data_IF_305308795705
#
_entry.id   IF_305308795705
#
_cell.length_a   1.000
_cell.length_b   1.000
_cell.length_c   1.000
_cell.angle_alpha   90.00
_cell.angle_beta   90.00
_cell.angle_gamma   90.00
#
_symmetry.space_group_name_H-M   'P 1'
#
loop_
_entity.id
_entity.type
_entity.pdbx_description
1 polymer ?
#
# COMPACT_ATOMS: atom_id res chain seq x y z
N UNK A 1 -11.48 43.90 -6.30
CA UNK A 1 -11.57 42.80 -5.87
C UNK A 1 -12.22 41.24 -6.21
N UNK A 2 -12.94 41.56 -7.48
CA UNK A 2 -13.76 40.37 -7.97
C UNK A 2 -11.79 39.37 -9.21
N UNK A 3 -11.46 40.24 -9.75
CA UNK A 3 -10.47 39.60 -10.21
C UNK A 3 -9.49 39.30 -9.22
N UNK A 4 -8.74 39.28 -8.29
CA UNK A 4 -8.35 39.27 -7.23
C UNK A 4 -8.44 37.80 -6.73
N UNK A 5 -9.99 37.76 -6.74
CA UNK A 5 -11.06 36.51 -6.00
C UNK A 5 -10.38 35.51 -7.22
N UNK A 6 -10.83 35.56 -8.27
CA UNK A 6 -10.43 34.63 -9.58
C UNK A 6 -9.41 34.26 -9.61
N UNK A 7 -7.99 35.05 -9.57
CA UNK A 7 -6.95 34.68 -9.62
C UNK A 7 -6.47 33.65 -8.85
N UNK A 8 -6.59 33.98 -7.20
CA UNK A 8 -6.60 33.09 -6.19
C UNK A 8 -7.35 31.89 -6.10
N UNK A 9 -8.38 31.86 -6.42
CA UNK A 9 -9.30 30.66 -7.75
C UNK A 9 -8.60 29.56 -8.21
N UNK A 10 -8.04 30.16 -9.52
CA UNK A 10 -6.46 29.55 -10.45
C UNK A 10 -5.68 29.49 -9.32
N UNK A 11 -5.26 29.95 -8.93
CA UNK A 11 -3.68 29.49 -7.68
C UNK A 11 -4.05 28.16 -7.23
N UNK A 12 -5.21 28.12 -6.82
CA UNK A 12 -5.73 26.90 -5.39
C UNK A 12 -5.86 26.02 -6.56
N UNK A 13 -6.51 26.03 -7.47
CA UNK A 13 -6.47 25.05 -8.72
C UNK A 13 -5.48 24.53 -9.21
N UNK A 14 -4.64 25.03 -9.74
CA UNK A 14 -3.16 24.84 -10.12
C UNK A 14 -2.26 24.08 -8.80
N UNK A 15 -2.50 24.53 -7.87
CA UNK A 15 -1.83 23.97 -6.51
C UNK A 15 -2.71 22.52 -6.33
N UNK A 16 -3.78 22.62 -6.29
CA UNK A 16 -4.32 21.30 -6.36
C UNK A 16 -3.92 20.42 -7.44
N UNK A 17 -3.66 20.24 -8.59
CA UNK A 17 -3.51 19.67 -10.11
C UNK A 17 -1.89 19.21 -9.57
N UNK A 18 -1.44 20.03 -9.14
CA UNK A 18 0.38 19.60 -9.56
C UNK A 18 0.55 18.91 -7.48
N UNK A 19 -0.32 18.71 -6.79
CA UNK A 19 -0.06 17.93 -5.60
C UNK A 19 -0.87 17.06 -5.87
N UNK A 20 -1.62 16.34 -6.86
CA UNK A 20 -2.46 15.54 -6.66
C UNK A 20 -1.83 14.46 -6.30
N UNK A 21 -2.15 13.30 -5.46
CA UNK A 21 -1.99 12.22 -4.65
C UNK A 21 -2.10 11.02 -6.05
N UNK A 22 -1.21 10.31 -6.49
CA UNK A 22 -1.13 9.31 -7.56
C UNK A 22 -2.34 8.23 -6.29
N UNK A 23 -3.58 7.83 -7.21
CA UNK A 23 -4.27 7.09 -6.95
C UNK A 23 -3.56 5.36 -6.68
N UNK A 24 -2.66 5.22 -5.24
CA UNK A 24 -2.20 4.44 -5.08
C UNK A 24 -2.54 3.18 -4.28
N UNK A 25 -2.82 1.95 -4.59
CA UNK A 25 -3.27 0.92 -4.25
C UNK A 25 -2.42 0.77 -2.61
N UNK A 26 -1.27 0.68 -3.04
CA UNK A 26 -0.14 0.42 -2.08
C UNK A 26 0.82 1.03 -1.99
N UNK A 27 1.38 1.35 -0.90
CA UNK A 27 3.07 1.97 -0.68
C UNK A 27 3.58 0.65 -1.68
N UNK A 28 4.91 1.13 -2.14
CA UNK A 28 5.81 0.14 -2.59
C UNK A 28 7.62 0.83 -2.48
N UNK A 29 8.30 0.00 -3.07
CA UNK A 29 9.42 0.94 -3.14
C UNK A 29 9.78 1.77 -3.35
N UNK A 30 9.02 2.88 -3.86
CA UNK A 30 9.68 4.42 -4.61
C UNK A 30 8.69 4.98 -3.24
N UNK A 31 7.65 4.61 -2.67
CA UNK A 31 7.62 5.40 -1.45
C UNK A 31 8.04 4.91 -0.60
N UNK A 32 8.98 3.85 -0.41
CA UNK A 32 9.65 3.43 0.62
C UNK A 32 11.32 4.58 0.90
N UNK A 33 11.71 4.34 -0.42
CA UNK A 33 13.10 4.74 -0.97
C UNK A 33 12.97 6.32 -0.71
N UNK A 34 11.66 7.16 -0.78
CA UNK A 34 11.56 8.31 -1.02
C UNK A 34 11.14 9.11 0.89
N UNK A 35 11.50 8.03 1.72
CA UNK A 35 11.01 8.36 3.19
C UNK A 35 12.46 8.90 3.70
N UNK A 36 13.62 8.88 3.11
CA UNK A 36 14.80 9.25 3.43
C UNK A 36 15.00 11.04 3.11
N UNK A 37 14.61 11.62 2.35
CA UNK A 37 13.73 12.74 1.66
C UNK A 37 13.45 13.19 2.82
N UNK A 38 12.01 12.81 3.09
CA UNK A 38 11.37 13.10 3.58
C UNK A 38 11.23 13.35 5.17
N UNK A 39 12.20 12.60 5.51
CA UNK A 39 12.96 12.55 7.26
C UNK A 39 14.10 13.72 6.97
N UNK A 40 14.35 14.28 5.87
CA UNK A 40 15.42 15.33 5.95
C UNK A 40 16.83 14.68 6.35
N UNK A 41 17.07 13.70 5.77
CA UNK A 41 18.17 12.91 6.12
C UNK A 41 18.47 12.44 7.57
N UNK A 42 17.22 12.77 8.15
CA UNK A 42 17.76 12.05 9.91
C UNK A 42 17.50 10.92 10.05
N UNK A 43 18.36 9.92 10.02
CA UNK A 43 18.12 8.37 10.42
C UNK A 43 17.10 8.24 11.87
N UNK A 44 17.32 8.84 12.61
CA UNK A 44 16.04 8.85 13.47
C UNK A 44 14.60 8.45 13.17
N UNK A 45 14.59 10.01 12.46
CA UNK A 45 13.05 10.33 11.79
C UNK A 45 12.92 9.25 10.64
N UNK A 46 13.40 8.87 9.83
CA UNK A 46 13.53 7.86 8.49
C UNK A 46 13.10 6.36 9.17
N UNK A 47 13.79 5.92 10.48
CA UNK A 47 13.66 4.70 11.38
C UNK A 47 12.25 5.01 11.78
N UNK A 48 11.99 5.95 12.53
CA UNK A 48 10.10 6.34 12.96
C UNK A 48 9.39 5.93 11.95
N UNK A 49 9.49 6.66 10.72
CA UNK A 49 8.20 6.85 9.69
C UNK A 49 8.44 5.06 9.32
N UNK A 50 9.16 4.55 8.52
CA UNK A 50 9.69 3.24 8.54
C UNK A 50 8.79 1.95 9.98
N UNK A 51 9.23 2.34 10.97
CA UNK A 51 8.65 1.60 11.75
C UNK A 51 7.63 1.84 11.66
N UNK A 52 6.58 3.07 11.90
CA UNK A 52 5.28 3.16 12.36
C UNK A 52 4.13 2.39 11.13
N UNK A 53 4.49 2.80 10.07
CA UNK A 53 4.41 2.10 8.71
C UNK A 53 4.50 0.64 8.76
N UNK A 54 5.45 0.12 9.34
CA UNK A 54 5.98 -1.84 9.50
C UNK A 54 4.19 -1.63 10.67
N UNK A 55 4.62 -1.67 11.47
CA UNK A 55 3.53 -2.00 12.66
C UNK A 55 2.34 -1.63 12.50
N UNK A 56 1.88 -0.61 11.84
CA UNK A 56 0.78 -0.76 10.84
C UNK A 56 0.11 -1.68 10.25
N UNK A 57 0.90 -2.22 9.26
CA UNK A 57 0.85 -2.65 8.23
C UNK A 57 0.73 -4.70 8.79
N UNK A 58 1.51 -4.73 9.82
CA UNK A 58 1.34 -5.80 10.93
C UNK A 58 0.14 -5.98 11.89
N UNK A 59 -0.26 -4.92 12.05
CA UNK A 59 -1.56 -4.64 12.95
C UNK A 59 -2.81 -4.88 12.02
N UNK A 60 -2.61 -4.55 10.82
CA UNK A 60 -3.70 -4.21 9.76
C UNK A 60 -3.79 -5.89 9.59
N UNK A 61 -2.68 -6.75 9.79
CA UNK A 61 -2.73 -8.02 9.20
C UNK A 61 -3.18 -8.83 10.32
N UNK A 62 -3.20 -8.33 11.63
CA UNK A 62 -3.09 -9.21 12.73
C UNK A 62 -4.77 -9.30 12.89
N UNK A 63 -5.49 -7.89 12.73
CA UNK A 63 -6.78 -7.39 12.89
C UNK A 63 -7.38 -8.57 12.09
N UNK A 64 -6.98 -8.50 10.37
CA UNK A 64 -7.81 -9.31 9.58
C UNK A 64 -8.05 -11.01 9.58
N UNK A 65 -7.10 -11.41 10.57
CA UNK A 65 -6.44 -12.55 10.76
C UNK A 65 -7.79 -12.65 11.74
N UNK A 66 -7.73 -12.08 13.01
CA UNK A 66 -8.57 -11.99 14.03
C UNK A 66 -9.99 -12.14 13.91
N UNK A 67 -10.73 -11.15 12.84
CA UNK A 67 -11.77 -11.10 12.47
C UNK A 67 -12.05 -12.47 11.37
N UNK A 68 -11.41 -12.76 10.23
CA UNK A 68 -11.14 -14.05 9.65
C UNK A 68 -11.46 -15.52 11.03
N UNK A 69 -11.12 -15.38 11.28
CA UNK A 69 -10.64 -16.80 12.44
C UNK A 69 -11.99 -16.56 13.29
N UNK A 70 -12.68 -15.06 13.87
CA UNK A 70 -14.26 -15.32 14.48
C UNK A 70 -15.18 -16.05 13.90
N UNK A 71 -15.02 -15.66 12.25
CA UNK A 71 -16.11 -16.42 11.18
C UNK A 71 -15.33 -17.97 11.22
N UNK A 72 -14.20 -18.28 10.82
CA UNK A 72 -13.96 -19.34 10.04
C UNK A 72 -12.47 -19.12 10.24
N UNK A 73 -11.88 -20.46 11.36
CA UNK A 73 -10.80 -20.45 12.08
C UNK A 73 -9.81 -21.25 10.58
N UNK A 74 -10.47 -21.93 9.84
CA UNK A 74 -9.93 -22.73 8.92
C UNK A 74 -9.62 -21.82 7.71
N UNK A 75 -10.06 -21.04 6.97
CA UNK A 75 -9.79 -20.27 5.87
C UNK A 75 -9.13 -19.11 6.71
N UNK A 76 -9.10 -18.51 7.92
CA UNK A 76 -7.94 -17.84 8.51
C UNK A 76 -6.38 -18.15 8.58
N UNK A 77 -6.59 -19.55 9.03
CA UNK A 77 -5.34 -20.17 8.91
C UNK A 77 -4.74 -20.43 7.89
N UNK A 78 -5.22 -20.79 6.86
CA UNK A 78 -5.15 -20.78 5.44
C UNK A 78 -4.49 -19.62 4.48
N UNK A 79 -5.49 -18.79 4.48
CA UNK A 79 -5.03 -17.38 3.93
C UNK A 79 -4.05 -16.83 4.86
N UNK A 80 -3.87 -16.83 6.20
CA UNK A 80 -2.31 -16.12 6.93
C UNK A 80 -1.29 -16.62 7.27
N UNK A 81 -1.11 -18.03 6.54
CA UNK A 81 -0.59 -19.18 6.41
C UNK A 81 1.11 -18.38 6.78
N UNK A 82 1.31 -17.22 5.93
CA UNK A 82 2.27 -16.86 5.79
C UNK A 82 3.09 -16.08 6.96
N UNK A 83 4.55 -16.25 7.28
CA UNK A 83 5.47 -16.12 7.64
C UNK A 83 5.44 -14.90 7.82
N UNK A 84 5.51 -13.73 9.18
CA UNK A 84 5.66 -12.27 9.10
C UNK A 84 6.94 -11.80 10.42
N UNK A 85 6.82 -12.87 11.41
CA UNK A 85 7.62 -12.72 12.44
C UNK A 85 8.65 -12.80 12.80
N UNK A 86 9.45 -13.26 11.97
CA UNK A 86 10.97 -13.77 11.82
C UNK A 86 11.90 -12.84 12.46
N UNK A 87 11.68 -11.46 11.78
CA UNK A 87 12.39 -10.51 11.85
C UNK A 87 11.45 -9.06 12.99
N UNK A 88 13.13 -8.84 13.99
CA UNK A 88 12.73 -7.40 14.76
C UNK A 88 12.21 -6.58 13.27
N UNK A 89 11.65 -5.39 13.90
CA UNK A 89 11.23 -4.54 12.98
C UNK A 89 12.57 -4.16 12.32
N UNK A 90 13.70 -3.17 13.42
CA UNK A 90 15.13 -2.82 12.70
C UNK A 90 15.54 -3.89 11.25
N UNK A 91 15.33 -5.47 11.68
CA UNK A 91 15.84 -6.16 10.95
C UNK A 91 14.84 -6.58 9.59
N UNK A 92 13.35 -6.23 10.02
CA UNK A 92 12.54 -6.20 8.54
C UNK A 92 12.71 -5.12 8.14
N UNK A 93 12.70 -3.74 8.42
CA UNK A 93 13.65 -2.22 7.76
C UNK A 93 14.74 -2.78 6.96
N UNK A 94 15.88 -3.06 7.32
CA UNK A 94 16.90 -3.83 6.94
C UNK A 94 16.86 -4.30 5.69
N UNK A 95 16.00 -5.95 5.66
CA UNK A 95 15.80 -6.63 4.78
C UNK A 95 15.18 -5.78 3.62
N UNK A 96 13.94 -5.24 3.54
CA UNK A 96 13.07 -4.27 2.66
C UNK A 96 14.13 -3.19 2.56
N UNK A 97 14.96 -2.61 2.87
CA UNK A 97 15.71 -1.76 2.46
C UNK A 97 16.89 -2.37 1.01
N UNK A 98 17.53 -3.24 1.69
CA UNK A 98 17.96 -4.45 1.09
C UNK A 98 17.71 -5.02 -0.27
N UNK A 99 15.98 -5.14 -0.23
CA UNK A 99 15.05 -5.46 -1.17
C UNK A 99 14.64 -4.86 -2.11
N UNK A 100 14.46 -3.91 -1.82
CA UNK A 100 14.34 -2.38 -2.33
C UNK A 100 15.77 -1.85 -3.25
N UNK A 101 16.85 -2.13 -2.72
CA UNK A 101 18.21 -1.59 -3.49
C UNK A 101 18.46 -2.04 -5.37
N UNK A 102 17.57 -3.17 -4.93
CA UNK A 102 17.16 -3.42 -6.70
C UNK A 102 16.23 -2.51 -7.36
N UNK A 103 16.25 -1.96 -8.05
CA UNK A 103 15.20 -0.93 -8.81
C UNK A 103 14.41 -1.53 -9.31
N UNK A 104 14.46 -2.95 -9.99
CA UNK A 104 13.38 -3.99 -10.67
C UNK A 104 12.27 -4.39 -9.14
N UNK A 105 12.84 -4.21 -8.17
CA UNK A 105 11.79 -4.52 -7.18
C UNK A 105 11.11 -3.13 -6.37
N UNK A 106 11.26 -2.24 -6.79
CA UNK A 106 10.55 -0.99 -6.60
C UNK A 106 9.07 -0.66 -6.62
N UNK A 107 8.76 -1.54 -7.65
CA UNK A 107 6.96 -1.58 -8.21
C UNK A 107 6.17 -2.53 -7.12
N UNK A 108 7.11 -3.54 -6.07
CA UNK A 108 6.42 -4.42 -5.59
C UNK A 108 5.30 -4.14 -4.14
N UNK A 109 4.48 -4.53 -4.24
CA UNK A 109 3.92 -3.54 -2.73
C UNK A 109 5.08 -3.86 -1.38
N UNK A 110 4.31 -3.15 -0.69
CA UNK A 110 5.46 -3.35 1.08
C UNK A 110 4.91 -4.34 1.96
N UNK A 111 3.57 -4.59 1.79
CA UNK A 111 3.08 -5.95 2.60
C UNK A 111 3.68 -7.09 1.63
N UNK A 112 3.92 -7.61 0.50
CA UNK A 112 4.78 -7.93 -0.36
C UNK A 112 6.59 -8.40 0.43
N UNK A 113 6.92 -7.37 0.57
CA UNK A 113 8.13 -7.30 0.45
C UNK A 113 8.16 -7.56 1.96
N UNK A 114 7.24 -7.45 3.13
CA UNK A 114 7.18 -7.94 4.70
C UNK A 114 7.48 -9.40 4.17
N UNK A 115 6.34 -10.08 3.28
CA UNK A 115 6.24 -11.59 3.52
C UNK A 115 7.44 -11.77 2.62
N UNK A 116 8.26 -11.39 1.84
CA UNK A 116 9.78 -11.99 0.97
C UNK A 116 10.87 -11.45 2.27
N UNK A 117 10.68 -10.46 3.05
CA UNK A 117 11.62 -10.42 3.57
C UNK A 117 11.91 -11.62 4.80
N UNK A 118 10.55 -11.40 5.15
CA UNK A 118 10.61 -13.18 5.84
C UNK A 118 10.49 -14.20 5.63
N UNK A 119 10.81 -14.50 4.45
CA UNK A 119 11.09 -15.94 3.71
C UNK A 119 12.29 -15.76 3.59
N UNK A 120 13.35 -14.96 3.23
CA UNK A 120 14.91 -14.95 3.43
C UNK A 120 15.12 -15.13 4.62
N UNK A 121 14.66 -14.73 5.76
CA UNK A 121 15.02 -14.40 7.11
C UNK A 121 14.94 -15.83 7.22
N UNK A 122 13.76 -16.42 7.43
CA UNK A 122 13.17 -18.31 7.37
C UNK A 122 13.99 -19.29 6.53
N UNK A 123 15.01 -18.86 5.58
CA UNK A 123 15.49 -20.06 5.39
C UNK A 123 14.64 -20.50 4.13
N UNK A 124 13.44 -20.42 3.53
CA UNK A 124 12.72 -20.82 2.30
C UNK A 124 13.29 -20.87 0.93
N UNK A 125 13.15 -22.11 0.65
CA UNK A 125 13.75 -22.45 -0.76
C UNK A 125 13.45 -21.31 -2.00
N UNK A 126 14.65 -20.98 -2.30
CA UNK A 126 15.19 -19.93 -3.24
C UNK A 126 14.16 -20.09 -4.35
N UNK A 127 14.00 -21.08 -4.92
CA UNK A 127 12.99 -20.80 -6.53
C UNK A 127 11.41 -20.23 -5.70
N UNK A 128 11.01 -20.83 -3.97
CA UNK A 128 9.97 -20.60 -3.98
C UNK A 128 9.88 -18.97 -3.96
N UNK A 129 10.88 -18.31 -3.06
CA UNK A 129 11.20 -16.69 -3.53
C UNK A 129 10.85 -16.41 -4.36
N UNK A 130 11.61 -17.15 -5.58
CA UNK A 130 11.99 -16.33 -6.47
C UNK A 130 10.64 -16.66 -7.42
N UNK A 131 9.94 -17.55 -7.39
CA UNK A 131 8.57 -17.69 -7.90
C UNK A 131 7.28 -16.49 -6.74
N UNK A 132 7.27 -16.44 -5.48
CA UNK A 132 6.45 -15.41 -4.82
C UNK A 132 6.75 -14.33 -5.57
N UNK A 133 8.06 -13.70 -5.59
CA UNK A 133 8.45 -12.49 -6.21
C UNK A 133 7.90 -12.25 -7.62
N UNK A 134 8.04 -13.11 -8.55
CA UNK A 134 7.55 -13.28 -10.13
C UNK A 134 5.68 -13.13 -9.72
N UNK A 135 5.03 -13.97 -9.33
CA UNK A 135 3.81 -14.07 -9.05
C UNK A 135 3.35 -12.81 -8.80
N UNK A 136 3.87 -11.74 -7.52
CA UNK A 136 3.76 -10.46 -7.20
C UNK A 136 4.08 -9.77 -8.10
N UNK A 137 4.89 -9.70 -9.08
CA UNK A 137 4.61 -8.38 -10.23
C UNK A 137 4.08 -8.99 -10.86
N UNK A 138 3.50 -10.25 -11.38
CA UNK A 138 2.47 -10.77 -12.53
C UNK A 138 1.32 -9.98 -11.99
N UNK A 139 0.68 -9.87 -10.49
CA UNK A 139 -0.41 -9.75 -10.13
C UNK A 139 -0.59 -8.02 -10.15
N UNK A 140 0.75 -7.18 -9.49
CA UNK A 140 0.62 -6.30 -9.41
C UNK A 140 0.63 -5.42 -10.41
N UNK A 141 1.06 -5.72 -12.03
CA UNK A 141 0.67 -5.50 -13.47
C UNK A 141 -0.73 -6.02 -13.50
N UNK A 142 -0.68 -6.85 -12.85
CA UNK A 142 -2.41 -7.39 -13.67
C UNK A 142 -3.67 -6.39 -12.66
N UNK A 143 -3.30 -6.12 -11.39
CA UNK A 143 -4.11 -5.29 -10.83
C UNK A 143 -3.98 -3.72 -11.35
N UNK A 144 -3.12 -3.24 -11.83
CA UNK A 144 -2.31 -2.21 -12.43
C UNK A 144 -3.57 -1.64 -13.77
N UNK A 145 -3.36 -2.58 -14.61
CA UNK A 145 -4.17 -2.97 -15.68
C UNK A 145 -5.11 -3.12 -15.86
N UNK A 146 -5.60 -3.32 -14.57
CA UNK A 146 -7.23 -3.69 -14.07
C UNK A 146 -7.81 -2.73 -13.79
N UNK A 147 -6.96 -1.84 -12.82
CA UNK A 147 -7.69 -0.53 -12.43
C UNK A 147 -7.70 0.57 -13.48
N UNK A 148 -6.44 0.36 -14.55
CA UNK A 148 -6.89 1.74 -15.82
C UNK A 148 -7.22 1.18 -16.48
N UNK A 149 -7.97 -0.27 -16.80
CA UNK A 149 -8.90 -0.66 -17.60
C UNK A 149 -10.22 -0.58 -17.37
N UNK A 150 -10.53 -0.50 -16.16
CA UNK A 150 -11.63 -0.58 -14.81
C UNK A 150 -12.23 1.04 -15.24
N UNK A 151 -12.05 1.56 -16.39
CA UNK A 151 -13.24 2.37 -16.29
C UNK A 151 -13.49 3.61 -14.83
N UNK A 152 -13.18 4.08 -14.77
CA UNK A 152 -14.10 5.62 -13.71
C UNK A 152 -15.16 5.63 -13.97
N UNK A 153 -16.07 4.94 -15.48
CA UNK A 153 -17.26 5.23 -15.28
C UNK A 153 -17.58 4.22 -14.49
N UNK A 154 -17.49 2.71 -13.94
CA UNK A 154 -17.94 1.94 -12.78
C UNK A 154 -18.11 2.51 -11.50
N UNK A 155 -16.69 3.72 -11.31
CA UNK A 155 -17.09 3.73 -9.55
C UNK A 155 -17.59 5.20 -9.53
N UNK A 156 -17.54 5.72 -10.93
CA UNK A 156 -18.35 6.98 -11.19
C UNK A 156 -20.10 6.90 -11.01
N UNK A 157 -20.35 5.38 -11.47
CA UNK A 157 -21.86 4.69 -11.40
C UNK A 157 -22.02 4.71 -9.92
N UNK A 158 -20.94 3.81 -9.49
CA UNK A 158 -21.32 3.49 -7.88
C UNK A 158 -21.47 4.89 -7.15
N UNK A 159 -20.62 5.68 -7.25
CA UNK A 159 -20.65 7.03 -6.68
C UNK A 159 -22.04 7.66 -6.63
N UNK A 160 -22.86 7.48 -8.06
CA UNK A 160 -24.09 7.87 -8.42
C UNK A 160 -25.13 7.08 -7.96
N UNK A 161 -24.99 5.92 -7.52
CA UNK A 161 -25.98 5.01 -7.12
C UNK A 161 -26.00 5.05 -5.42
N UNK A 162 -24.95 5.52 -5.01
CA UNK A 162 -24.59 5.64 -3.56
C UNK A 162 -25.12 7.01 -3.21
N UNK A 163 -24.97 8.23 -3.91
CA UNK A 163 -25.62 9.33 -3.82
C UNK A 163 -27.07 9.39 -3.66
N UNK A 164 -27.70 8.81 -4.73
CA UNK A 164 -29.09 8.73 -5.22
C UNK A 164 -29.81 7.85 -3.93
N UNK A 165 -29.35 6.82 -3.44
CA UNK A 165 -29.48 6.19 -2.34
C UNK A 165 -29.54 6.78 -1.12
N UNK A 166 -28.25 8.00 -0.87
CA UNK A 166 -28.54 8.38 0.26
C UNK A 166 -29.61 9.73 -0.15
N UNK A 167 -29.91 10.44 -0.77
CA UNK A 167 -30.82 11.23 -1.15
C UNK A 167 -32.27 10.86 -1.03
N UNK A 168 -32.56 9.75 -1.54
CA UNK A 168 -33.90 8.71 -1.28
C UNK A 168 -34.25 8.83 0.16
N UNK A 169 -33.21 7.72 0.85
CA UNK A 169 -33.24 7.56 2.05
C UNK A 169 -33.16 9.30 3.67
N UNK A 170 -33.25 10.22 2.73
CA UNK A 170 -33.46 11.69 3.27
C UNK A 170 -35.10 12.41 2.88
N UNK A 171 -36.04 11.64 2.24
CA UNK A 171 -37.00 12.22 1.81
C UNK A 171 -38.16 11.62 2.33
N UNK A 172 -38.25 9.95 3.26
CA UNK A 172 -38.95 9.09 3.94
C UNK A 172 -38.37 9.49 5.42
#
# INVERSE_FOLDING_TARGET
>A
MRIIKTFTFYLIIIHCIIFSQNNKLFWDGRDWNKIKGKASHDNKIEFLIKKAYLEGALDGRLYGYLKTWEDDNAIADRVFSETVDYLSIRELIKNIDYFYDDPLNNYIPLPSAIVIANMYAGRENIYNIESYIKLTREWINGLILDLDTLDYTKILEQKLIKQHKKSFNRFE
#
